data_IF_985078154430
#
_entry.id   IF_985078154430
#
_cell.length_a   1.000
_cell.length_b   1.000
_cell.length_c   1.000
_cell.angle_alpha   90.00
_cell.angle_beta   90.00
_cell.angle_gamma   90.00
#
_symmetry.space_group_name_H-M   'P 1'
#
loop_
_entity.id
_entity.type
_entity.pdbx_description
1 polymer ?
#
# COMPACT_ATOMS: atom_id res chain seq x y z
N UNK A 1 23.77 -0.17 -11.91
CA UNK A 1 23.79 -0.90 -13.49
C UNK A 1 22.93 0.05 -14.13
N UNK A 2 23.32 0.03 -15.31
CA UNK A 2 22.46 0.55 -16.92
C UNK A 2 21.31 -0.36 -17.06
N UNK A 3 20.11 -0.07 -18.08
CA UNK A 3 19.48 -0.46 -18.60
C UNK A 3 20.05 -1.76 -19.67
N UNK A 4 21.34 -0.90 -20.25
CA UNK A 4 22.34 -1.55 -21.46
C UNK A 4 23.09 -2.97 -20.57
N UNK A 5 23.71 -2.40 -18.94
CA UNK A 5 24.27 -3.28 -18.59
C UNK A 5 23.29 -4.87 -17.87
N UNK A 6 22.12 -4.40 -17.73
CA UNK A 6 21.37 -5.73 -17.71
C UNK A 6 20.69 -6.46 -18.83
N UNK A 7 20.91 -5.93 -19.90
CA UNK A 7 20.45 -6.33 -21.11
C UNK A 7 21.53 -7.27 -21.58
N UNK A 8 22.79 -6.53 -21.29
CA UNK A 8 23.84 -7.68 -21.72
C UNK A 8 23.91 -8.54 -20.63
N UNK A 9 23.50 -8.31 -19.37
CA UNK A 9 23.47 -9.75 -18.60
C UNK A 9 22.47 -10.63 -19.04
N UNK A 10 21.48 -10.15 -18.89
CA UNK A 10 20.41 -11.26 -19.79
C UNK A 10 20.69 -12.06 -20.88
N UNK A 11 21.40 -11.40 -21.52
CA UNK A 11 21.81 -12.30 -23.23
C UNK A 11 22.82 -13.06 -22.53
N UNK A 12 23.54 -13.03 -21.69
CA UNK A 12 24.35 -13.78 -20.87
C UNK A 12 23.85 -14.99 -20.14
N UNK A 13 22.80 -15.07 -19.64
CA UNK A 13 22.12 -15.70 -18.59
C UNK A 13 20.66 -15.96 -19.35
N UNK A 14 20.81 -15.77 -20.46
CA UNK A 14 19.14 -16.28 -21.12
C UNK A 14 18.83 -17.34 -20.41
N UNK A 15 18.84 -18.35 -20.26
CA UNK A 15 18.13 -19.43 -19.73
C UNK A 15 17.75 -19.34 -18.63
N UNK A 16 18.05 -18.02 -17.39
CA UNK A 16 17.62 -17.43 -16.63
C UNK A 16 16.93 -16.59 -16.61
N UNK A 17 16.85 -15.42 -17.13
CA UNK A 17 16.15 -14.18 -17.71
C UNK A 17 15.01 -14.71 -18.86
N UNK A 18 13.78 -15.87 -18.36
CA UNK A 18 12.84 -15.52 -19.64
C UNK A 18 12.29 -14.44 -19.46
N UNK A 19 11.34 -14.25 -20.53
CA UNK A 19 9.88 -12.91 -20.55
C UNK A 19 9.23 -13.63 -19.40
N UNK A 20 8.76 -14.37 -19.61
CA UNK A 20 8.18 -14.70 -18.07
C UNK A 20 8.29 -14.22 -16.82
N UNK A 21 9.78 -14.58 -16.51
CA UNK A 21 10.05 -14.14 -15.44
C UNK A 21 10.46 -12.50 -15.28
N UNK A 22 10.82 -11.64 -16.09
CA UNK A 22 10.19 -10.59 -16.53
C UNK A 22 8.73 -10.04 -15.92
N UNK A 23 7.95 -10.61 -16.71
CA UNK A 23 6.54 -10.16 -16.27
C UNK A 23 6.53 -10.39 -14.74
N UNK A 24 6.36 -11.07 -14.15
CA UNK A 24 6.41 -11.86 -12.63
C UNK A 24 7.02 -10.88 -11.73
N UNK A 25 8.35 -10.20 -12.07
CA UNK A 25 9.13 -9.23 -11.62
C UNK A 25 8.25 -7.87 -11.71
N UNK A 26 8.09 -7.18 -12.87
CA UNK A 26 7.15 -6.31 -13.18
C UNK A 26 5.92 -6.55 -12.67
N UNK A 27 5.15 -7.11 -12.87
CA UNK A 27 3.66 -7.19 -11.44
C UNK A 27 3.96 -7.03 -10.61
N UNK A 28 4.96 -7.48 -9.63
CA UNK A 28 5.48 -7.52 -8.36
C UNK A 28 5.87 -6.52 -8.17
N UNK A 29 6.76 -5.39 -9.17
CA UNK A 29 6.64 -3.89 -9.01
C UNK A 29 5.18 -3.17 -8.90
N UNK A 30 4.56 -3.62 -9.79
CA UNK A 30 3.33 -3.03 -10.04
C UNK A 30 2.75 -2.86 -9.01
N UNK A 31 2.11 -4.61 -8.34
CA UNK A 31 0.70 -4.37 -7.42
C UNK A 31 1.61 -3.95 -6.36
N UNK A 32 2.79 -4.74 -5.27
CA UNK A 32 3.44 -4.10 -4.25
C UNK A 32 3.44 -2.99 -3.59
N UNK A 33 3.48 -1.50 -4.44
CA UNK A 33 3.10 -0.26 -3.73
C UNK A 33 1.68 0.11 -3.78
N UNK A 34 0.74 -0.83 -3.64
CA UNK A 34 -0.53 -0.81 -3.41
C UNK A 34 -1.01 -1.39 -1.86
N UNK A 35 -0.05 -2.03 -1.00
CA UNK A 35 0.02 -2.45 0.11
C UNK A 35 0.67 -2.07 1.25
N UNK A 36 1.38 -0.79 0.79
CA UNK A 36 2.12 0.47 1.74
C UNK A 36 1.55 0.27 2.94
N UNK A 37 0.30 0.97 2.69
CA UNK A 37 -0.63 1.41 4.31
C UNK A 37 -0.84 0.31 4.92
N UNK A 38 -1.44 -1.47 4.35
CA UNK A 38 -1.18 -2.39 5.15
C UNK A 38 -0.39 -3.36 5.99
N UNK A 39 0.95 -2.69 5.01
CA UNK A 39 2.18 -2.86 5.52
C UNK A 39 2.49 -2.33 6.46
N UNK A 40 2.46 -1.00 6.76
CA UNK A 40 3.00 -0.27 7.63
C UNK A 40 1.78 -0.21 8.94
N UNK A 41 0.71 -0.46 8.47
CA UNK A 41 -0.17 -0.20 9.79
C UNK A 41 0.26 -1.63 10.57
N UNK A 42 0.18 -3.11 10.64
CA UNK A 42 0.84 -3.97 11.09
C UNK A 42 2.21 -3.75 11.76
N UNK A 43 3.11 -2.69 11.21
CA UNK A 43 4.33 -2.54 11.95
C UNK A 43 4.15 -2.01 13.66
N UNK A 44 5.29 -1.92 14.43
CA UNK A 44 5.43 -1.46 15.62
C UNK A 44 4.53 0.52 15.52
N UNK A 45 4.24 1.11 16.60
CA UNK A 45 3.89 2.26 16.33
C UNK A 45 4.75 3.19 16.17
N UNK A 46 6.12 2.88 16.43
CA UNK A 46 7.41 3.64 16.21
C UNK A 46 8.27 3.11 15.26
N UNK A 47 7.64 2.51 14.26
CA UNK A 47 8.03 2.50 12.81
C UNK A 47 8.12 3.44 12.10
N UNK A 48 9.03 3.87 11.43
CA UNK A 48 9.35 5.38 10.91
C UNK A 48 8.38 4.83 9.35
N UNK A 49 7.54 5.60 8.94
CA UNK A 49 6.62 5.15 7.45
C UNK A 49 7.37 5.74 6.33
N UNK A 50 8.61 6.01 6.19
CA UNK A 50 9.73 6.13 5.27
C UNK A 50 10.65 4.79 4.83
N UNK A 51 10.45 3.93 6.35
CA UNK A 51 10.93 3.03 5.78
C UNK A 51 11.09 1.78 5.76
N UNK A 52 11.04 0.99 4.56
CA UNK A 52 10.65 -0.09 4.38
C UNK A 52 10.73 -1.76 5.27
N UNK A 53 9.64 -2.14 6.13
CA UNK A 53 10.00 -2.93 6.73
C UNK A 53 10.52 -4.35 6.13
N UNK A 54 11.41 -5.58 6.87
CA UNK A 54 12.65 -6.07 6.42
C UNK A 54 11.38 -8.06 5.84
N UNK A 55 10.22 -7.44 6.34
CA UNK A 55 9.54 -8.30 5.87
C UNK A 55 8.37 -8.19 5.36
N UNK A 56 7.09 -8.98 4.64
CA UNK A 56 5.93 -8.97 4.49
C UNK A 56 4.93 -9.48 5.59
N UNK A 57 3.87 -9.37 6.00
CA UNK A 57 2.85 -9.43 6.66
C UNK A 57 2.78 -10.85 5.82
N UNK A 58 2.41 -12.20 6.31
CA UNK A 58 1.57 -13.83 5.76
C UNK A 58 0.62 -13.32 4.21
N UNK A 59 -0.25 -12.73 4.96
CA UNK A 59 -1.70 -12.33 4.15
C UNK A 59 -0.99 -11.28 2.87
N UNK A 60 0.15 -10.57 3.06
CA UNK A 60 0.22 -9.98 1.77
C UNK A 60 1.13 -10.27 0.93
N UNK A 61 2.02 -11.50 1.34
CA UNK A 61 2.85 -12.18 1.10
C UNK A 61 2.00 -13.16 -0.12
N UNK A 62 1.39 -13.95 0.37
CA UNK A 62 0.33 -14.97 -0.13
C UNK A 62 -0.57 -14.16 -0.97
N UNK A 63 -0.75 -12.85 -1.13
CA UNK A 63 -1.88 -12.01 -1.79
C UNK A 63 -0.69 -11.92 -3.11
N UNK A 64 0.43 -11.13 -2.91
CA UNK A 64 1.33 -11.05 -3.74
C UNK A 64 1.69 -12.05 -4.53
N UNK A 65 1.80 -13.57 -4.21
CA UNK A 65 2.27 -15.07 -4.88
C UNK A 65 1.31 -15.15 -5.65
N UNK A 66 -0.11 -14.88 -5.33
CA UNK A 66 -0.96 -15.11 -6.26
C UNK A 66 -1.27 -14.27 -7.39
N UNK A 67 -1.13 -13.06 -7.38
CA UNK A 67 -1.27 -12.05 -8.06
C UNK A 67 -0.13 -11.90 -9.43
N UNK A 68 0.85 -12.45 -8.91
CA UNK A 68 2.11 -12.54 -9.99
C UNK A 68 2.44 -13.99 -10.14
N UNK A 69 1.66 -14.86 -10.17
CA UNK A 69 1.54 -16.24 -10.07
C UNK A 69 2.95 -16.70 -10.11
N UNK A 70 3.48 -16.77 -8.86
CA UNK A 70 4.86 -17.10 -7.99
C UNK A 70 4.25 -17.70 -6.80
N UNK A 71 5.52 -17.72 -6.05
CA UNK A 71 5.38 -18.59 -4.62
C UNK A 71 5.64 -17.83 -3.88
N UNK A 72 5.69 -17.86 -2.36
CA UNK A 72 5.28 -17.07 -1.66
C UNK A 72 7.03 -16.83 -1.05
N UNK A 73 7.94 -17.79 -1.43
CA UNK A 73 9.33 -17.70 -1.03
C UNK A 73 9.94 -16.85 -2.29
N UNK A 74 9.43 -16.98 -3.55
CA UNK A 74 9.91 -16.06 -4.31
C UNK A 74 9.43 -14.65 -4.41
N UNK A 75 8.64 -14.56 -3.40
CA UNK A 75 7.77 -12.77 -3.07
C UNK A 75 8.72 -12.65 -2.11
N UNK A 76 9.06 -13.41 -1.12
CA UNK A 76 10.00 -12.89 0.24
C UNK A 76 11.57 -12.41 -0.41
N UNK A 77 11.95 -13.21 -1.80
CA UNK A 77 13.38 -12.75 -2.19
C UNK A 77 13.04 -11.79 -3.02
N UNK A 78 11.93 -11.13 -3.85
CA UNK A 78 11.57 -9.95 -4.42
C UNK A 78 11.37 -8.83 -3.53
N UNK A 79 10.98 -9.28 -2.64
CA UNK A 79 10.97 -8.20 -1.46
C UNK A 79 12.23 -7.81 -0.78
N UNK A 80 13.03 -8.77 -0.27
CA UNK A 80 14.46 -8.65 0.09
C UNK A 80 15.28 -7.00 -0.61
N UNK A 81 15.13 -7.45 -2.08
CA UNK A 81 15.86 -7.19 -3.65
C UNK A 81 14.87 -5.57 -3.64
N UNK A 82 13.73 -5.53 -3.56
CA UNK A 82 13.65 -4.37 -4.14
C UNK A 82 12.39 -3.65 -3.58
N UNK A 83 12.66 -4.09 -1.71
CA UNK A 83 11.29 -3.56 -0.94
C UNK A 83 11.53 -1.61 -0.71
N UNK A 84 13.25 -1.20 -0.91
CA UNK A 84 13.26 0.05 -1.20
C UNK A 84 13.04 0.85 -2.32
N UNK A 85 12.94 0.24 -3.09
CA UNK A 85 12.77 0.69 -4.53
C UNK A 85 11.16 0.85 -4.64
N UNK A 86 10.29 -0.35 -4.07
CA UNK A 86 8.96 -0.25 -4.01
C UNK A 86 8.45 1.17 -2.77
N UNK A 87 9.31 1.33 -2.07
CA UNK A 87 8.74 1.83 -0.59
C UNK A 87 9.12 3.25 -0.86
N UNK A 88 10.09 3.66 -2.09
CA UNK A 88 9.50 4.76 -2.78
C UNK A 88 9.32 5.34 -3.81
N UNK A 89 8.85 4.33 -5.02
CA UNK A 89 7.68 4.36 -5.99
C UNK A 89 6.35 5.10 -5.58
N UNK A 90 6.16 6.03 -5.85
CA UNK A 90 5.10 6.78 -5.50
C UNK A 90 3.94 6.08 -6.35
N UNK A 91 4.22 5.59 -7.59
CA UNK A 91 3.00 4.93 -9.00
C UNK A 91 2.89 3.36 -8.55
N UNK A 92 1.46 3.60 -8.17
CA UNK A 92 0.30 2.57 -8.05
C UNK A 92 0.16 1.88 -9.08
N UNK A 93 -0.03 0.59 -8.70
CA UNK A 93 -0.71 0.51 -10.49
C UNK A 93 -1.79 1.23 -10.13
N UNK A 94 -2.63 1.90 -10.70
CA UNK A 94 -4.22 2.55 -10.68
C UNK A 94 -5.30 1.92 -11.36
N UNK A 95 -5.09 1.26 -12.56
CA UNK A 95 -5.48 0.35 -12.93
C UNK A 95 -6.03 -1.20 -12.12
N UNK A 96 -7.49 -1.55 -12.29
CA UNK A 96 -7.74 -2.66 -11.74
C UNK A 96 -7.75 -3.81 -12.82
N UNK A 97 -6.86 -4.71 -13.29
CA UNK A 97 -6.86 -5.50 -14.19
C UNK A 97 -7.44 -6.90 -13.63
N UNK A 98 -7.76 -7.79 -14.71
CA UNK A 98 -8.38 -8.99 -14.56
C UNK A 98 -8.02 -9.76 -13.30
N UNK A 99 -6.63 -9.79 -13.01
CA UNK A 99 -6.09 -10.24 -12.20
C UNK A 99 -6.12 -10.21 -11.03
N UNK A 100 -5.92 -8.45 -10.46
CA UNK A 100 -6.64 -8.01 -9.19
C UNK A 100 -7.38 -8.11 -8.76
N UNK A 101 -8.43 -8.68 -10.02
CA UNK A 101 -10.10 -8.83 -9.83
C UNK A 101 -9.93 -10.03 -9.09
N UNK A 102 -9.42 -11.14 -9.27
CA UNK A 102 -9.48 -12.38 -9.46
C UNK A 102 -8.93 -12.70 -7.91
N UNK A 103 -7.79 -12.11 -7.29
CA UNK A 103 -7.37 -12.38 -6.66
C UNK A 103 -7.51 -11.38 -5.27
N UNK A 104 -7.45 -10.12 -5.71
CA UNK A 104 -7.80 -9.26 -4.51
C UNK A 104 -8.84 -8.40 -3.76
N UNK A 105 -9.95 -9.61 -4.29
CA UNK A 105 -11.19 -8.87 -3.68
C UNK A 105 -11.54 -9.00 -2.31
N UNK A 106 -10.68 -9.87 -1.74
CA UNK A 106 -10.74 -9.77 -0.01
C UNK A 106 -9.85 -8.56 0.32
N UNK A 107 -9.33 -7.92 -0.26
CA UNK A 107 -8.42 -6.89 0.28
C UNK A 107 -9.24 -5.50 -0.32
N UNK A 108 -10.21 -5.93 -0.91
CA UNK A 108 -11.26 -4.77 -2.11
C UNK A 108 -9.96 -3.95 -3.32
N UNK A 109 -10.91 -3.82 -4.13
CA UNK A 109 -10.21 -2.80 -5.45
C UNK A 109 -9.76 -1.93 -5.36
N UNK A 110 -10.51 -0.95 -4.30
CA UNK A 110 -9.75 0.40 -3.48
C UNK A 110 -9.61 0.12 -2.09
N UNK A 111 -8.83 0.74 -1.61
CA UNK A 111 -8.56 0.98 0.04
C UNK A 111 -8.15 2.34 0.11
N UNK A 112 -9.14 2.83 0.88
CA UNK A 112 -9.48 4.50 0.96
C UNK A 112 -9.27 4.75 2.53
N UNK A 113 -7.87 5.37 2.55
CA UNK A 113 -6.89 5.55 4.08
C UNK A 113 -7.50 7.03 4.00
N UNK A 114 -7.42 7.30 5.23
CA UNK A 114 -7.23 9.18 5.35
C UNK A 114 -5.83 9.16 4.92
N UNK A 115 -5.39 10.49 4.72
CA UNK A 115 -4.24 11.07 4.26
C UNK A 115 -2.98 11.29 5.12
N UNK A 116 -3.32 10.74 6.73
CA UNK A 116 -1.68 10.61 7.39
C UNK A 116 -2.36 9.35 8.22
N UNK A 117 -1.28 8.83 8.24
CA UNK A 117 -1.30 7.73 9.84
C UNK A 117 -0.34 8.13 10.91
N UNK A 118 -0.26 9.63 10.99
CA UNK A 118 0.29 10.36 12.51
C UNK A 118 -0.62 10.92 13.14
N UNK A 119 -1.25 11.37 14.03
CA UNK A 119 -2.20 12.05 14.64
C UNK A 119 -1.79 13.42 14.31
N UNK A 120 -2.77 14.17 13.55
CA UNK A 120 -2.91 15.33 12.82
C UNK A 120 -3.40 16.85 14.08
N UNK A 121 -3.69 16.14 15.19
CA UNK A 121 -3.71 17.13 16.72
C UNK A 121 -2.22 17.32 16.71
N UNK A 122 -1.79 18.89 17.01
CA UNK A 122 -0.88 19.31 17.43
C UNK A 122 -0.48 18.73 18.75
N UNK A 123 -1.90 18.78 19.85
CA UNK A 123 -1.78 19.46 20.96
C UNK A 123 -1.79 18.01 21.67
N UNK A 124 -1.76 16.57 20.51
CA UNK A 124 -1.90 15.26 21.59
C UNK A 124 -0.57 14.89 21.70
N UNK A 125 -0.30 14.05 22.20
CA UNK A 125 0.99 13.40 23.30
C UNK A 125 1.66 12.34 22.16
N UNK A 126 0.53 11.56 21.41
CA UNK A 126 1.07 10.39 20.81
C UNK A 126 1.62 11.07 19.34
N UNK A 127 1.02 12.39 18.71
CA UNK A 127 1.59 13.56 17.65
C UNK A 127 2.84 14.12 17.88
N UNK A 128 3.12 14.15 19.46
CA UNK A 128 4.34 14.96 19.64
C UNK A 128 5.37 13.58 20.00
N UNK A 129 5.10 12.30 19.88
CA UNK A 129 6.01 11.44 19.79
C UNK A 129 6.33 10.89 18.66
N UNK A 130 5.69 10.80 17.84
CA UNK A 130 5.56 10.41 16.07
C UNK A 130 5.08 9.48 16.18
N UNK A 131 4.25 9.18 17.14
CA UNK A 131 3.76 7.66 16.69
C UNK A 131 2.30 7.57 15.85
N UNK A 132 2.37 6.33 15.12
CA UNK A 132 1.46 6.21 14.07
C UNK A 132 0.30 5.40 14.95
N UNK A 133 -0.62 5.74 14.18
CA UNK A 133 -1.95 5.15 14.33
C UNK A 133 -1.68 3.64 14.04
N UNK A 134 -2.37 2.95 15.43
CA UNK A 134 -2.59 1.45 14.98
C UNK A 134 -3.94 0.74 14.68
N UNK A 135 -5.30 1.56 15.81
CA UNK A 135 -6.30 1.03 16.06
C UNK A 135 -7.05 1.64 14.86
N UNK A 136 -7.46 0.30 13.59
CA UNK A 136 -8.00 0.81 12.63
C UNK A 136 -9.93 0.23 12.53
N UNK A 137 -10.71 0.32 11.99
CA UNK A 137 -11.65 0.06 11.23
C UNK A 137 -11.76 0.08 10.02
N UNK A 138 -12.00 -1.21 9.03
CA UNK A 138 -12.45 -1.27 7.87
C UNK A 138 -13.94 -1.25 7.84
N UNK A 139 -14.69 -0.58 6.69
CA UNK A 139 -16.19 -0.68 6.24
C UNK A 139 -15.91 -0.99 4.73
N UNK A 140 -17.00 -1.81 4.30
CA UNK A 140 -17.13 -2.04 2.43
C UNK A 140 -17.93 -1.21 2.40
N UNK A 141 -17.56 -0.30 1.22
CA UNK A 141 -18.07 1.42 0.48
C UNK A 141 -17.84 1.13 -1.09
N UNK A 142 -18.86 1.67 -1.19
CA UNK A 142 -18.80 1.89 -3.03
C UNK A 142 -18.56 3.07 -3.50
N UNK A 143 -16.78 2.74 -4.04
CA UNK A 143 -16.38 3.82 -4.66
C UNK A 143 -16.20 4.20 -6.25
N UNK A 144 -16.96 5.24 -6.74
CA UNK A 144 -18.19 5.91 -8.11
C UNK A 144 -16.45 6.82 -8.51
N UNK A 145 -15.86 6.38 -9.78
CA UNK A 145 -14.87 7.22 -10.45
C UNK A 145 -15.42 7.12 -11.94
N UNK A 146 -15.34 8.23 -12.30
CA UNK A 146 -15.57 8.62 -13.77
C UNK A 146 -15.43 7.36 -14.58
N UNK A 147 -14.29 7.37 -14.80
CA UNK A 147 -13.70 6.06 -15.83
C UNK A 147 -14.42 4.89 -16.20
N UNK A 148 -14.79 3.93 -14.42
CA UNK A 148 -14.76 2.72 -14.38
C UNK A 148 -16.31 2.74 -13.52
N UNK A 149 -16.99 4.09 -12.90
CA UNK A 149 -18.26 3.48 -12.70
C UNK A 149 -18.14 3.51 -10.84
N UNK A 150 -19.18 2.34 -11.01
CA UNK A 150 -19.13 1.77 -9.37
C UNK A 150 -18.30 0.66 -8.77
N UNK A 151 -17.25 0.62 -8.25
CA UNK A 151 -15.97 0.17 -7.82
C UNK A 151 -16.47 -0.07 -6.63
N UNK A 152 -16.27 -1.84 -6.06
CA UNK A 152 -16.49 -2.04 -4.49
C UNK A 152 -15.15 -1.76 -3.98
N UNK A 153 -15.01 -1.14 -3.30
CA UNK A 153 -13.80 -0.34 -2.09
C UNK A 153 -13.86 -0.65 -0.81
N UNK A 154 -12.91 -0.56 0.14
CA UNK A 154 -12.59 -0.72 1.94
C UNK A 154 -12.42 0.92 2.15
N UNK A 155 -13.50 1.07 3.24
CA UNK A 155 -13.12 2.96 3.63
C UNK A 155 -12.54 2.27 5.10
N UNK A 156 -11.11 2.91 5.08
CA UNK A 156 -10.52 2.96 6.19
C UNK A 156 -10.39 3.94 7.44
N UNK A 157 -11.04 3.81 8.49
CA UNK A 157 -11.21 4.79 9.44
C UNK A 157 -9.87 4.28 10.80
N UNK A 158 -9.07 5.40 11.07
CA UNK A 158 -8.05 5.59 11.46
C UNK A 158 -8.06 6.14 12.77
N UNK A 159 -7.76 5.59 14.31
CA UNK A 159 -8.06 6.21 15.48
C UNK A 159 -6.91 6.13 16.38
N UNK A 160 -7.00 7.66 16.76
CA UNK A 160 -5.69 8.26 17.68
C UNK A 160 -7.01 7.74 19.31
N UNK A 161 -5.87 6.77 19.76
CA UNK A 161 -6.40 6.43 21.28
C UNK A 161 -6.07 7.22 22.23
N UNK A 162 -5.33 8.23 22.19
CA UNK A 162 -4.74 9.48 23.01
C UNK A 162 -6.11 10.46 22.82
N UNK A 163 -5.99 11.41 22.03
CA UNK A 163 -6.95 12.14 21.93
C UNK A 163 -8.40 12.10 21.33
N UNK A 164 -8.59 10.71 21.08
CA UNK A 164 -9.76 10.15 20.91
C UNK A 164 -10.61 10.86 19.29
N UNK A 165 -9.65 11.30 18.60
CA UNK A 165 -9.78 11.53 17.32
C UNK A 165 -9.79 10.37 16.28
N UNK A 166 -11.27 10.42 15.42
CA UNK A 166 -11.56 9.52 14.11
C UNK A 166 -11.14 10.44 13.13
N UNK A 167 -9.82 9.48 12.05
CA UNK A 167 -9.54 10.14 11.10
C UNK A 167 -9.81 9.14 9.94
N UNK A 168 -10.92 10.09 8.52
CA UNK A 168 -11.76 9.74 7.25
C UNK A 168 -10.93 9.24 6.39
N UNK A 169 -11.27 9.14 4.90
CA UNK A 169 -10.78 9.36 4.18
C UNK A 169 -10.10 11.22 3.83
N UNK A 170 -11.77 11.89 3.91
CA UNK A 170 -12.02 13.37 3.68
C UNK A 170 -12.16 14.22 4.49
N UNK A 171 -12.33 13.57 6.09
CA UNK A 171 -12.54 14.49 7.10
C UNK A 171 -12.51 13.97 8.30
N UNK A 172 -11.33 14.68 9.18
CA UNK A 172 -11.49 14.16 10.83
C UNK A 172 -13.00 14.27 11.78
N UNK A 173 -12.81 13.48 13.10
CA UNK A 173 -13.70 13.48 13.88
C UNK A 173 -13.13 13.74 15.37
N UNK A 174 -13.29 15.01 15.82
CA UNK A 174 -12.80 15.44 17.13
C UNK A 174 -14.01 16.40 17.97
N UNK A 175 -13.95 15.56 19.07
CA UNK A 175 -15.46 15.74 19.92
C UNK A 175 -16.36 16.16 19.55
N UNK A 176 -17.27 14.61 18.52
CA UNK A 176 -18.51 14.98 17.57
C UNK A 176 -18.39 16.12 16.49
N UNK A 177 -17.28 16.54 16.16
CA UNK A 177 -17.14 18.03 15.57
C UNK A 177 -16.58 17.32 14.24
N UNK A 178 -16.70 17.40 12.79
CA UNK A 178 -16.36 16.75 11.86
C UNK A 178 -15.37 18.04 11.05
N UNK A 179 -14.43 17.85 10.85
CA UNK A 179 -13.20 18.65 10.38
C UNK A 179 -12.74 18.00 8.79
N UNK A 180 -13.25 18.84 7.58
CA UNK A 180 -12.70 18.48 6.67
C UNK A 180 -10.94 18.84 6.17
N UNK A 181 -10.39 17.96 5.42
CA UNK A 181 -9.08 18.35 5.05
C UNK A 181 -9.00 19.30 4.13
N UNK A 182 -7.99 19.96 4.74
CA UNK A 182 -7.52 21.10 3.31
C UNK A 182 -7.03 20.38 2.07
N UNK A 183 -8.57 20.64 1.41
CA UNK A 183 -7.76 19.73 -0.11
C UNK A 183 -6.55 20.56 -0.90
N UNK A 184 -5.70 20.03 -0.97
CA UNK A 184 -4.35 20.35 -2.09
C UNK A 184 -4.94 19.90 -3.25
N UNK A 185 -5.17 20.96 -3.94
CA UNK A 185 -6.01 20.54 -5.23
C UNK A 185 -4.64 19.67 -6.00
N UNK A 186 -5.05 18.82 -6.78
CA UNK A 186 -4.53 18.67 -8.05
C UNK A 186 -6.02 18.45 -9.07
N UNK A 187 -6.00 19.39 -9.76
CA UNK A 187 -7.46 19.56 -10.84
C UNK A 187 -6.41 18.33 -11.79
#
# INVERSE_FOLDING_TARGET
MSLEDFMALSAVHSSHFTPEILLKISAFITYAPRFKDDIILVQAADWPLDVAPPYLPQSISLLLANLCETSEEAIEMLWTFTKQIIWEYSCRAKEIDERFRLHGKDLGYQVLYPPSHLCMNSDCERAKKGLKLQKMEQTKAIFYTIDQGACPAWAVKLFCQDCKTSYHLNYRVHENKRYYYERDSPG
#
